data_IF_720301634026
#
_entry.id   IF_720301634026
#
_cell.length_a   1.000
_cell.length_b   1.000
_cell.length_c   1.000
_cell.angle_alpha   90.00
_cell.angle_beta   90.00
_cell.angle_gamma   90.00
#
_symmetry.space_group_name_H-M   'P 1'
#
loop_
_entity.id
_entity.type
_entity.pdbx_description
1 polymer ?
#
# COMPACT_ATOMS: atom_id res chain seq x y z
N UNK A 1 -12.40 20.55 21.92
CA UNK A 1 -13.04 19.96 23.04
C UNK A 1 -13.46 18.35 22.85
N UNK A 2 -13.63 18.59 21.13
CA UNK A 2 -14.16 17.34 20.78
C UNK A 2 -13.09 16.39 20.16
N UNK A 3 -11.69 16.45 20.07
CA UNK A 3 -10.61 15.81 19.69
C UNK A 3 -10.30 14.77 20.32
N UNK A 4 -10.69 15.19 21.64
CA UNK A 4 -10.14 14.15 22.50
C UNK A 4 -10.89 12.68 22.95
N UNK A 5 -12.34 12.88 22.59
CA UNK A 5 -13.05 11.33 22.32
C UNK A 5 -12.83 10.59 21.20
N UNK A 6 -12.32 10.92 19.80
CA UNK A 6 -11.59 10.39 18.87
C UNK A 6 -10.94 9.45 19.19
N UNK A 7 -9.63 9.85 19.96
CA UNK A 7 -8.59 9.49 20.26
C UNK A 7 -8.66 8.10 21.06
N UNK A 8 -9.87 8.03 22.00
CA UNK A 8 -10.02 6.82 23.20
C UNK A 8 -10.64 5.41 22.15
N UNK A 9 -11.41 6.04 21.13
CA UNK A 9 -12.14 4.35 20.68
C UNK A 9 -10.63 4.04 19.36
N UNK A 10 -10.33 4.33 19.14
CA UNK A 10 -9.02 3.61 18.28
C UNK A 10 -8.21 3.24 19.02
N UNK A 11 -7.82 3.50 20.45
CA UNK A 11 -7.17 2.48 21.49
C UNK A 11 -7.90 1.38 21.53
N UNK A 12 -8.86 1.23 21.89
CA UNK A 12 -10.12 0.04 21.96
C UNK A 12 -9.64 -1.18 20.70
N UNK A 13 -9.89 -0.48 19.76
CA UNK A 13 -9.79 -1.72 18.59
C UNK A 13 -8.25 -2.47 18.77
N UNK A 14 -7.05 -1.71 19.20
CA UNK A 14 -5.84 -1.86 19.19
C UNK A 14 -5.45 -2.58 20.94
N UNK A 15 -6.36 -2.92 21.66
CA UNK A 15 -6.03 -3.46 23.23
C UNK A 15 -6.21 -5.18 22.84
N UNK A 16 -7.01 -5.53 22.51
CA UNK A 16 -7.69 -6.84 22.16
C UNK A 16 -6.20 -7.59 21.44
N UNK A 17 -5.20 -6.80 20.90
CA UNK A 17 -4.01 -7.38 20.30
C UNK A 17 -3.04 -8.03 20.90
N UNK A 18 -2.50 -6.78 22.04
CA UNK A 18 -1.58 -7.06 22.69
C UNK A 18 -1.23 -7.04 24.22
N UNK A 19 -1.47 -8.50 24.20
CA UNK A 19 -1.11 -8.67 25.87
C UNK A 19 -0.40 -10.30 25.69
N UNK A 20 1.04 -10.53 25.10
CA UNK A 20 1.41 -11.12 25.46
C UNK A 20 3.26 -10.77 24.61
N UNK A 21 3.79 -10.37 25.83
CA UNK A 21 5.50 -10.05 26.32
C UNK A 21 5.57 -11.76 25.67
N UNK A 22 6.37 -12.15 24.75
CA UNK A 22 7.70 -13.31 24.76
C UNK A 22 8.93 -12.62 24.58
N UNK A 23 9.71 -12.31 25.30
CA UNK A 23 10.87 -12.49 25.37
C UNK A 23 11.60 -13.98 24.48
N UNK A 24 11.52 -13.58 22.98
CA UNK A 24 12.15 -15.11 22.42
C UNK A 24 12.86 -14.01 21.26
N UNK A 25 14.18 -14.91 21.01
CA UNK A 25 15.21 -14.52 19.79
C UNK A 25 14.25 -14.50 18.75
N UNK A 26 14.47 -12.81 17.81
CA UNK A 26 14.29 -12.85 16.60
C UNK A 26 14.90 -13.91 15.62
N UNK A 27 13.91 -14.01 14.42
CA UNK A 27 14.37 -15.03 13.66
C UNK A 27 14.95 -14.14 12.53
N UNK A 28 15.02 -13.23 12.53
CA UNK A 28 15.69 -12.11 11.18
C UNK A 28 16.97 -12.37 11.70
N UNK A 29 17.94 -13.22 10.99
CA UNK A 29 19.54 -12.68 11.00
C UNK A 29 20.06 -12.02 9.84
N UNK A 30 21.48 -11.48 10.57
CA UNK A 30 22.27 -10.61 9.52
C UNK A 30 22.86 -11.77 8.97
N UNK A 31 23.07 -11.55 7.69
CA UNK A 31 23.70 -12.14 7.18
C UNK A 31 25.35 -11.41 7.03
N UNK A 32 26.37 -12.48 7.66
CA UNK A 32 27.93 -12.23 8.11
C UNK A 32 28.35 -11.69 6.55
N UNK A 33 29.06 -10.55 6.74
CA UNK A 33 29.78 -10.70 5.79
C UNK A 33 31.21 -11.24 5.34
N UNK A 34 30.66 -12.59 4.85
CA UNK A 34 32.41 -12.82 3.86
C UNK A 34 32.04 -13.07 2.44
N UNK A 35 33.18 -11.97 2.27
CA UNK A 35 33.46 -12.17 0.61
C UNK A 35 33.78 -13.61 0.52
N UNK A 36 32.75 -14.17 -0.27
CA UNK A 36 32.38 -15.53 -0.69
C UNK A 36 31.40 -15.76 -1.61
N UNK A 37 31.91 -16.21 -3.09
CA UNK A 37 30.53 -16.35 -4.15
C UNK A 37 29.60 -16.93 -3.15
N UNK A 38 28.22 -16.42 -4.12
CA UNK A 38 27.51 -16.80 -3.63
C UNK A 38 27.37 -18.27 -4.31
N UNK A 39 27.41 -19.45 -3.32
CA UNK A 39 26.81 -20.83 -3.17
C UNK A 39 25.24 -20.81 -3.10
N UNK A 40 24.46 -21.45 -4.17
CA UNK A 40 23.32 -21.70 -3.86
C UNK A 40 23.29 -22.38 -2.67
N UNK A 41 22.88 -22.39 -1.45
CA UNK A 41 22.40 -23.27 -0.21
C UNK A 41 21.17 -23.65 -0.48
N UNK A 42 21.28 -24.86 -1.25
CA UNK A 42 19.53 -25.65 -0.82
C UNK A 42 19.40 -25.64 1.16
N UNK A 43 18.31 -25.05 1.06
CA UNK A 43 17.98 -24.96 2.46
C UNK A 43 17.47 -25.85 3.61
N UNK A 44 18.09 -26.95 3.72
CA UNK A 44 17.67 -27.88 4.91
C UNK A 44 17.27 -27.50 6.42
N UNK A 45 15.94 -27.04 6.21
CA UNK A 45 15.65 -27.27 7.96
C UNK A 45 15.51 -26.33 9.27
N UNK A 46 16.17 -24.72 9.11
CA UNK A 46 16.01 -24.02 9.61
C UNK A 46 15.17 -22.83 9.19
N UNK A 47 13.83 -22.92 9.99
CA UNK A 47 12.43 -22.01 9.88
C UNK A 47 13.05 -20.96 10.17
N UNK A 48 14.42 -19.88 9.54
CA UNK A 48 14.21 -18.58 9.98
C UNK A 48 14.55 -17.97 8.16
N UNK A 49 13.30 -16.93 8.60
CA UNK A 49 13.00 -15.95 7.70
C UNK A 49 14.41 -14.66 7.31
N UNK A 50 15.00 -14.83 6.26
CA UNK A 50 15.81 -13.92 5.70
C UNK A 50 15.72 -12.18 5.29
N UNK A 51 15.96 -11.04 6.03
CA UNK A 51 15.65 -10.38 5.42
C UNK A 51 16.83 -9.65 4.44
N UNK A 52 16.33 -9.89 3.08
CA UNK A 52 17.07 -9.14 1.97
C UNK A 52 17.28 -7.70 2.00
N UNK A 53 18.37 -7.31 2.19
CA UNK A 53 18.79 -5.68 2.75
C UNK A 53 18.99 -4.96 1.29
N UNK A 54 17.66 -4.47 0.92
CA UNK A 54 18.05 -3.86 -0.21
C UNK A 54 19.07 -2.70 -0.68
N UNK A 55 19.94 -2.40 0.34
CA UNK A 55 21.09 -1.58 -0.06
C UNK A 55 22.25 -2.09 -0.53
N UNK A 56 21.93 -4.08 -0.33
CA UNK A 56 22.95 -4.57 -0.65
C UNK A 56 22.81 -5.94 -2.13
N UNK A 57 21.24 -5.66 -2.47
CA UNK A 57 21.07 -5.97 -3.84
C UNK A 57 21.48 -4.91 -4.92
N UNK A 58 21.68 -5.55 -6.48
CA UNK A 58 21.77 -4.59 -7.54
C UNK A 58 19.81 -4.36 -7.89
N UNK A 59 19.88 -3.20 -7.66
CA UNK A 59 18.68 -3.01 -8.38
C UNK A 59 18.95 -2.18 -9.88
N UNK A 60 18.53 -2.07 -10.75
CA UNK A 60 19.01 -1.41 -12.29
C UNK A 60 17.78 -1.61 -12.89
N UNK A 61 17.93 -0.29 -13.80
CA UNK A 61 16.92 -0.14 -15.27
C UNK A 61 17.50 0.90 -15.85
N UNK A 62 17.66 0.87 -17.29
CA UNK A 62 17.65 1.41 -18.41
C UNK A 62 17.05 2.21 -18.54
N UNK A 63 15.70 2.04 -18.92
CA UNK A 63 13.97 1.87 -19.81
C UNK A 63 13.12 1.86 -18.68
N UNK A 64 12.91 2.62 -17.72
CA UNK A 64 11.95 2.58 -16.83
C UNK A 64 10.64 3.67 -16.56
N UNK A 65 9.82 3.33 -16.72
CA UNK A 65 8.32 4.19 -16.63
C UNK A 65 8.30 4.92 -15.53
N UNK A 66 7.42 6.13 -15.69
CA UNK A 66 7.24 6.63 -14.66
C UNK A 66 6.12 6.15 -13.82
N UNK A 67 5.83 6.59 -12.60
CA UNK A 67 5.12 5.79 -11.45
C UNK A 67 3.62 6.56 -11.14
N UNK A 68 3.04 6.54 -11.44
CA UNK A 68 1.52 6.57 -10.49
C UNK A 68 1.33 5.66 -9.26
N UNK A 69 1.10 5.79 -8.04
CA UNK A 69 0.79 4.83 -6.85
C UNK A 69 0.06 5.75 -6.37
N UNK A 70 -1.39 5.03 -6.32
CA UNK A 70 -2.86 5.35 -5.68
C UNK A 70 -3.66 3.88 -5.17
N UNK A 71 -3.21 4.53 -3.35
CA UNK A 71 -3.30 3.96 -1.89
C UNK A 71 -4.89 3.92 -2.29
N UNK A 72 -5.83 3.25 -2.54
CA UNK A 72 -6.79 3.17 -2.19
C UNK A 72 -7.79 3.13 -0.52
N UNK A 73 -8.19 3.73 -0.30
CA UNK A 73 -8.82 4.10 1.25
C UNK A 73 -9.67 2.81 1.35
N UNK A 74 -9.52 1.73 2.09
CA UNK A 74 -9.92 0.86 2.66
C UNK A 74 -10.96 -0.16 1.52
N UNK A 75 -10.54 -0.26 0.64
CA UNK A 75 -10.84 -1.00 -1.40
C UNK A 75 -10.41 -2.44 -0.72
N UNK A 76 -11.43 -3.23 -0.96
CA UNK A 76 -11.46 -4.61 -0.82
C UNK A 76 -12.37 -5.20 -1.32
N UNK A 77 -11.62 -6.65 -2.16
CA UNK A 77 -12.37 -7.48 -2.77
C UNK A 77 -13.46 -8.20 -2.38
N UNK A 78 -13.88 -8.15 -0.63
CA UNK A 78 -14.76 -8.34 -0.66
C UNK A 78 -16.17 -7.60 -1.03
N UNK A 79 -16.45 -6.54 -1.47
CA UNK A 79 -17.39 -5.64 -1.94
C UNK A 79 -17.67 -5.69 -3.24
N UNK A 80 -16.40 -6.83 -4.28
CA UNK A 80 -16.65 -7.85 -5.48
C UNK A 80 -17.96 -8.67 -5.32
N UNK A 81 -18.48 -8.80 -6.76
CA UNK A 81 -19.63 -9.84 -6.72
C UNK A 81 -19.31 -11.37 -6.43
N UNK A 82 -19.75 -12.50 -6.47
CA UNK A 82 -19.42 -13.38 -6.61
C UNK A 82 -19.12 -14.53 -7.51
N UNK A 83 -19.62 -13.89 -8.79
CA UNK A 83 -18.40 -13.89 -9.75
C UNK A 83 -17.06 -13.52 -10.22
N UNK A 84 -16.97 -12.54 -9.72
CA UNK A 84 -15.70 -11.83 -9.65
C UNK A 84 -14.70 -12.01 -8.40
N UNK A 85 -15.04 -12.92 -7.53
CA UNK A 85 -14.10 -13.54 -6.62
C UNK A 85 -14.53 -12.84 -4.98
N UNK A 86 -15.42 -11.53 -4.88
CA UNK A 86 -16.26 -11.63 -3.84
C UNK A 86 -17.49 -12.07 -3.27
N UNK A 87 -18.36 -11.29 -2.02
CA UNK A 87 -19.46 -12.04 -1.68
C UNK A 87 -20.73 -11.31 -1.66
N UNK A 88 -20.91 -10.24 -3.01
CA UNK A 88 -21.79 -9.04 -2.98
C UNK A 88 -23.03 -10.32 -4.22
N UNK A 89 -24.04 -9.95 -3.97
CA UNK A 89 -24.98 -10.64 -4.94
C UNK A 89 -24.81 -9.46 -5.85
N UNK A 90 -24.06 -7.67 -5.70
CA UNK A 90 -24.64 -6.92 -6.92
C UNK A 90 -22.65 -6.74 -6.90
N UNK A 91 -22.16 -6.45 -7.88
CA UNK A 91 -20.68 -5.76 -7.81
C UNK A 91 -20.57 -4.42 -7.65
N UNK A 92 -20.03 -3.97 -6.43
CA UNK A 92 -20.04 -2.49 -5.88
C UNK A 92 -18.77 -1.71 -6.26
N UNK A 93 -18.50 -2.02 -7.16
CA UNK A 93 -16.61 -2.19 -7.59
C UNK A 93 -16.56 -2.08 -9.35
N UNK A 94 -17.49 -2.36 -10.42
CA UNK A 94 -17.66 -2.39 -11.25
C UNK A 94 -16.73 -2.09 -12.46
N UNK A 95 -16.73 -0.70 -12.20
CA UNK A 95 -15.19 -0.07 -12.87
C UNK A 95 -13.76 -0.83 -12.55
N UNK A 96 -13.62 -0.52 -11.06
CA UNK A 96 -12.32 -1.16 -10.61
C UNK A 96 -12.09 -3.22 -11.30
N UNK A 97 -13.42 -3.83 -11.08
CA UNK A 97 -13.36 -5.01 -11.73
C UNK A 97 -13.10 -4.82 -13.06
N UNK A 98 -13.64 -4.30 -13.86
CA UNK A 98 -13.00 -4.25 -15.18
C UNK A 98 -11.75 -3.80 -15.54
N UNK A 99 -10.98 -2.91 -14.77
CA UNK A 99 -9.22 -2.56 -14.61
C UNK A 99 -8.64 -3.75 -14.51
N UNK A 100 -9.05 -4.17 -13.52
CA UNK A 100 -8.63 -5.32 -12.68
C UNK A 100 -8.57 -6.79 -13.79
N UNK A 101 -9.38 -7.25 -14.69
CA UNK A 101 -9.58 -8.07 -15.50
C UNK A 101 -8.97 -7.71 -16.66
N UNK A 102 -8.51 -6.18 -17.23
CA UNK A 102 -8.20 -6.41 -18.57
C UNK A 102 -6.46 -5.71 -18.21
N UNK A 103 -6.00 -5.69 -17.12
CA UNK A 103 -4.71 -5.36 -16.62
C UNK A 103 -4.25 -6.69 -15.48
N UNK A 104 -2.98 -6.17 -15.24
CA UNK A 104 -2.42 -7.43 -13.81
C UNK A 104 -3.04 -7.42 -13.04
N UNK A 105 -4.01 -8.31 -12.31
CA UNK A 105 -4.32 -8.43 -10.77
C UNK A 105 -3.58 -9.64 -10.34
N UNK A 106 -2.68 -9.34 -9.22
CA UNK A 106 -2.30 -10.64 -8.43
C UNK A 106 -3.80 -11.14 -7.79
N UNK A 107 -3.79 -12.68 -7.47
CA UNK A 107 -4.99 -12.96 -6.63
C UNK A 107 -4.48 -14.10 -5.79
N UNK A 108 -5.37 -14.12 -4.98
CA UNK A 108 -4.76 -15.23 -3.94
C UNK A 108 -5.76 -16.74 -4.35
N UNK A 109 -6.64 -16.01 -5.44
CA UNK A 109 -7.66 -17.90 -5.88
C UNK A 109 -7.59 -17.10 -7.20
N UNK A 110 -8.06 -18.39 -7.89
CA UNK A 110 -8.46 -18.08 -9.50
C UNK A 110 -9.40 -17.16 -9.53
N UNK A 111 -10.03 -16.44 -9.05
CA UNK A 111 -10.60 -15.43 -9.26
C UNK A 111 -10.25 -14.01 -8.99
N UNK A 112 -10.60 -12.66 -9.08
CA UNK A 112 -10.33 -11.57 -8.34
C UNK A 112 -9.89 -11.62 -7.16
N UNK A 113 -8.30 -11.29 -6.62
CA UNK A 113 -8.32 -11.20 -5.29
C UNK A 113 -6.91 -10.08 -4.96
N UNK A 114 -6.67 -10.47 -3.94
CA UNK A 114 -5.07 -9.46 -3.80
C UNK A 114 -4.43 -9.92 -2.54
N UNK A 115 -3.82 -9.05 -2.01
CA UNK A 115 -2.44 -9.18 -0.49
C UNK A 115 -3.38 -9.48 0.57
N UNK A 116 -3.12 -10.37 1.08
CA UNK A 116 -3.86 -10.66 2.39
C UNK A 116 -3.13 -9.60 3.94
N UNK A 117 -4.72 -9.00 4.46
CA UNK A 117 -3.96 -8.88 5.34
C UNK A 117 -2.89 -9.88 6.35
N UNK A 118 -2.48 -8.45 6.94
CA UNK A 118 -1.25 -8.91 7.35
C UNK A 118 -0.61 -8.20 9.33
N UNK A 119 -0.17 -8.92 10.08
CA UNK A 119 0.65 -7.97 11.19
C UNK A 119 1.42 -6.78 10.74
N UNK A 120 1.09 -5.51 11.29
CA UNK A 120 1.40 -4.57 10.88
C UNK A 120 1.87 -3.52 9.23
N UNK A 121 0.21 -4.21 8.59
CA UNK A 121 -0.27 -3.58 7.10
C UNK A 121 -1.41 -3.13 7.60
N UNK A 122 -2.24 -3.31 8.57
CA UNK A 122 -3.80 -3.10 8.08
C UNK A 122 -4.32 -1.79 8.91
N UNK A 123 -3.52 -1.03 8.88
CA UNK A 123 -4.07 0.59 8.89
C UNK A 123 -3.25 1.47 7.97
N UNK A 124 -3.81 2.63 7.22
CA UNK A 124 -3.66 3.48 5.95
C UNK A 124 -1.78 3.54 6.63
N UNK A 125 -1.21 4.12 7.65
CA UNK A 125 -0.04 4.40 7.39
C UNK A 125 1.28 3.08 7.14
N UNK A 126 0.49 1.92 7.88
CA UNK A 126 1.23 0.62 7.84
C UNK A 126 1.27 -0.06 7.28
N UNK A 127 0.53 0.47 6.25
CA UNK A 127 -0.03 -0.06 4.91
C UNK A 127 1.03 -0.03 3.97
N UNK A 128 0.69 1.36 3.91
CA UNK A 128 1.95 2.17 3.05
C UNK A 128 3.23 2.31 3.53
N UNK A 129 3.56 2.21 4.00
CA UNK A 129 4.72 1.50 5.03
C UNK A 129 5.35 0.12 4.31
N UNK A 130 4.26 -0.65 4.51
CA UNK A 130 4.56 -1.83 4.24
C UNK A 130 5.19 -1.91 2.67
N UNK A 131 4.48 -1.40 1.91
CA UNK A 131 4.21 -1.42 0.20
C UNK A 131 5.40 -0.81 0.00
N UNK A 132 6.19 0.51 0.37
CA UNK A 132 6.74 1.00 0.38
C UNK A 132 8.28 0.51 0.81
N UNK A 133 8.48 -0.17 1.81
CA UNK A 133 9.69 -0.74 2.17
C UNK A 133 10.03 -2.33 2.62
N UNK A 134 8.99 -3.00 1.83
CA UNK A 134 8.70 -4.57 1.88
C UNK A 134 8.95 -4.86 3.74
N UNK A 135 8.36 -4.13 4.53
CA UNK A 135 8.40 -4.37 6.02
C UNK A 135 7.27 -3.61 6.84
N UNK A 136 6.55 -4.25 7.42
CA UNK A 136 5.63 -4.46 8.43
C UNK A 136 5.87 -3.56 9.33
N UNK A 137 5.04 -1.90 9.79
CA UNK A 137 5.20 -1.03 10.51
C UNK A 137 4.78 -1.67 11.78
N UNK A 138 6.09 -2.02 12.60
CA UNK A 138 6.14 -2.14 14.23
C UNK A 138 6.20 -0.87 15.03
N UNK A 139 4.96 -0.97 15.54
CA UNK A 139 4.83 0.65 16.41
C UNK A 139 3.94 0.34 17.57
N UNK A 140 4.42 0.61 18.83
CA UNK A 140 3.92 0.05 20.22
C UNK A 140 3.00 1.24 20.51
N UNK A 141 1.83 0.91 20.99
CA UNK A 141 0.87 1.68 21.23
C UNK A 141 1.00 3.25 21.75
N UNK A 142 1.99 3.12 22.50
CA UNK A 142 2.60 4.17 23.11
C UNK A 142 3.66 4.87 22.39
N UNK A 143 4.38 4.43 21.11
CA UNK A 143 5.36 4.90 20.21
C UNK A 143 4.71 5.45 18.89
N UNK A 144 3.84 6.60 19.08
CA UNK A 144 3.03 7.41 17.85
C UNK A 144 4.27 7.92 16.97
N UNK A 145 3.88 7.22 15.12
CA UNK A 145 4.91 7.47 14.37
C UNK A 145 5.24 9.71 14.19
N UNK A 146 3.95 9.84 14.30
CA UNK A 146 3.82 11.42 14.39
C UNK A 146 4.68 12.03 15.07
N UNK A 147 5.32 11.71 16.69
CA UNK A 147 5.97 12.28 17.07
C UNK A 147 7.82 11.32 17.32
N UNK A 148 7.73 10.21 16.47
CA UNK A 148 9.22 10.09 16.12
C UNK A 148 10.06 11.06 15.53
N UNK A 149 11.48 11.32 15.59
CA UNK A 149 11.79 12.46 14.55
C UNK A 149 12.20 11.64 13.40
N UNK A 150 12.31 10.59 13.20
CA UNK A 150 12.77 9.77 11.81
C UNK A 150 11.73 8.72 11.70
N UNK A 151 11.71 8.45 10.54
CA UNK A 151 10.47 7.12 10.17
C UNK A 151 12.06 6.16 9.20
N UNK A 152 12.18 4.87 10.15
CA UNK A 152 12.63 4.44 9.80
C UNK A 152 13.76 4.24 8.95
N UNK A 153 14.77 4.89 9.14
CA UNK A 153 15.81 6.11 8.65
C UNK A 153 16.95 4.59 8.24
N UNK A 154 17.00 3.72 8.58
CA UNK A 154 17.72 2.57 8.19
C UNK A 154 17.01 1.98 6.90
N UNK A 155 15.84 2.01 6.49
CA UNK A 155 15.28 1.23 5.45
C UNK A 155 15.78 2.01 3.77
N UNK A 156 15.47 1.09 2.82
CA UNK A 156 15.91 1.71 1.53
C UNK A 156 14.77 1.61 1.12
N UNK A 157 13.96 2.49 0.30
CA UNK A 157 12.20 2.56 -0.24
C UNK A 157 12.33 2.91 -1.53
N UNK A 158 11.22 3.03 -2.02
CA UNK A 158 10.76 2.55 -3.50
C UNK A 158 11.16 4.12 -3.73
N UNK A 159 11.25 5.22 -2.87
CA UNK A 159 11.33 6.43 -3.11
C UNK A 159 13.22 7.09 -3.50
N UNK A 160 13.17 6.12 -2.28
CA UNK A 160 15.26 6.45 -2.61
C UNK A 160 15.70 5.79 -3.21
N UNK A 161 15.03 4.41 -4.50
CA UNK A 161 14.94 3.95 -5.52
C UNK A 161 15.11 4.91 -6.46
N UNK A 162 14.11 5.56 -6.36
CA UNK A 162 13.31 6.33 -7.73
C UNK A 162 14.13 7.99 -7.47
N UNK A 163 14.39 8.16 -6.62
CA UNK A 163 15.42 9.44 -6.02
C UNK A 163 16.79 9.25 -6.69
N UNK A 164 17.50 8.17 -6.37
CA UNK A 164 18.84 7.51 -6.95
C UNK A 164 18.89 7.64 -8.37
N UNK A 165 17.54 7.44 -8.96
CA UNK A 165 17.06 7.01 -10.55
C UNK A 165 17.08 8.58 -11.28
N UNK A 166 16.95 9.31 -10.51
CA UNK A 166 16.22 10.98 -11.24
C UNK A 166 15.02 11.02 -11.27
N UNK A 167 14.28 10.57 -10.51
CA UNK A 167 12.67 10.92 -10.54
C UNK A 167 12.75 11.95 -9.77
N UNK A 168 11.71 12.89 -9.61
CA UNK A 168 10.69 13.79 -9.40
C UNK A 168 9.76 13.34 -8.59
N UNK A 169 9.44 13.26 -7.38
CA UNK A 169 8.72 12.48 -6.41
C UNK A 169 7.39 13.45 -5.68
N UNK A 170 6.10 13.38 -6.10
CA UNK A 170 5.08 14.34 -5.36
C UNK A 170 4.13 13.41 -4.72
N UNK A 171 4.16 13.57 -3.24
CA UNK A 171 2.99 12.93 -2.40
C UNK A 171 1.61 13.83 -2.81
N UNK A 172 0.43 13.53 -2.75
CA UNK A 172 -0.64 14.24 -2.83
C UNK A 172 -2.14 13.64 -1.69
N UNK A 173 -2.80 13.74 -0.67
CA UNK A 173 -3.22 13.38 0.71
C UNK A 173 -4.10 14.11 0.88
N UNK A 174 -5.83 13.74 0.89
CA UNK A 174 -6.47 14.28 1.26
C UNK A 174 -6.31 14.99 3.05
N UNK A 175 -5.45 14.54 3.78
CA UNK A 175 -5.51 14.89 5.09
C UNK A 175 -4.34 15.70 5.75
N UNK A 176 -3.80 15.92 6.55
CA UNK A 176 -3.00 16.43 7.08
C UNK A 176 -1.85 15.77 7.25
N UNK A 177 -0.49 16.14 6.45
CA UNK A 177 0.45 15.48 6.35
C UNK A 177 1.29 14.79 7.48
N UNK A 178 0.95 15.52 8.90
CA UNK A 178 1.57 15.21 10.16
C UNK A 178 1.31 13.92 10.46
N UNK A 179 -0.41 13.77 10.08
CA UNK A 179 -0.66 12.34 10.66
C UNK A 179 -0.46 11.22 10.17
N UNK A 180 -0.14 10.64 11.46
CA UNK A 180 0.81 9.43 11.67
C UNK A 180 2.23 9.15 10.93
N UNK A 181 3.06 10.58 11.00
CA UNK A 181 3.80 10.90 10.46
C UNK A 181 4.55 10.43 8.90
N UNK A 182 3.09 10.66 8.16
CA UNK A 182 3.04 10.35 7.21
C UNK A 182 4.31 11.32 5.86
N UNK A 183 3.99 12.18 6.35
CA UNK A 183 5.62 13.70 5.81
C UNK A 183 7.00 13.07 6.02
N UNK A 184 6.87 12.20 7.35
CA UNK A 184 8.33 11.87 7.43
C UNK A 184 8.56 10.06 6.66
N UNK A 185 7.78 9.53 6.85
CA UNK A 185 7.99 8.50 5.49
C UNK A 185 8.21 8.79 4.20
N UNK A 186 7.94 9.61 3.71
CA UNK A 186 7.73 10.32 1.77
C UNK A 186 9.19 11.06 2.25
N UNK A 187 9.37 12.52 3.00
CA UNK A 187 9.85 13.10 2.77
C UNK A 187 11.57 12.85 2.87
N UNK A 188 11.41 12.24 4.00
CA UNK A 188 12.88 11.66 5.04
C UNK A 188 13.00 10.15 3.47
N UNK A 189 12.71 9.89 2.43
CA UNK A 189 12.66 8.62 1.25
C UNK A 189 12.85 8.98 -0.02
N UNK A 190 12.93 10.71 -0.15
CA UNK A 190 13.38 10.67 -1.57
C UNK A 190 12.40 11.41 -2.38
N UNK A 191 10.98 11.90 -1.66
CA UNK A 191 9.80 12.59 -1.66
C UNK A 191 9.96 14.19 -2.07
N UNK A 192 10.18 14.74 -3.18
CA UNK A 192 10.35 16.10 -2.95
C UNK A 192 9.39 17.11 -2.92
N UNK A 193 7.79 17.15 -2.47
CA UNK A 193 6.59 17.36 -2.14
C UNK A 193 5.98 16.69 -1.90
N UNK A 194 4.82 17.72 -0.65
CA UNK A 194 3.83 16.72 -0.49
C UNK A 194 2.62 17.91 -0.52
N UNK A 195 1.45 17.84 -1.11
CA UNK A 195 0.49 18.62 -1.13
C UNK A 195 -0.62 18.08 -0.23
N UNK A 196 -1.01 18.43 0.75
CA UNK A 196 -1.86 18.28 1.76
C UNK A 196 -2.76 19.03 2.09
N UNK A 197 -3.98 19.11 3.02
CA UNK A 197 -5.16 19.97 3.26
C UNK A 197 -4.19 21.52 3.10
N UNK A 198 -3.79 21.55 4.27
CA UNK A 198 -3.07 22.68 4.81
C UNK A 198 -2.27 23.31 3.49
N UNK A 199 -1.33 22.93 2.93
CA UNK A 199 -0.77 23.36 2.23
C UNK A 199 -1.58 23.91 0.65
N UNK A 200 -2.60 23.15 0.60
CA UNK A 200 -3.68 23.02 -0.71
C UNK A 200 -5.12 24.34 -0.15
N UNK A 201 -4.97 24.62 1.13
CA UNK A 201 -5.68 25.54 1.85
C UNK A 201 -5.09 26.95 1.29
N UNK A 202 -3.54 26.92 1.79
CA UNK A 202 -2.36 28.25 1.88
C UNK A 202 -2.50 28.81 0.29
N UNK A 203 -2.57 27.56 -1.02
CA UNK A 203 -3.06 28.22 -2.30
C UNK A 203 -4.18 28.67 -2.42
N UNK A 204 -5.10 28.77 -1.81
CA UNK A 204 -6.86 28.70 -2.35
C UNK A 204 -7.53 27.87 -3.39
N UNK A 205 -6.12 26.76 -3.34
CA UNK A 205 -7.14 25.75 -4.52
C UNK A 205 -8.23 24.94 -3.85
N UNK A 206 -8.35 24.65 -2.63
CA UNK A 206 -9.59 24.23 -1.34
C UNK A 206 -10.64 24.92 -0.56
N UNK A 207 -12.20 24.84 -0.50
CA UNK A 207 -12.72 25.20 0.91
C UNK A 207 -12.91 24.83 1.47
N UNK A 208 -13.37 24.86 2.82
CA UNK A 208 -14.07 24.15 3.66
C UNK A 208 -15.25 23.25 3.14
N UNK A 209 -15.96 23.73 2.30
CA UNK A 209 -16.74 22.44 1.61
C UNK A 209 -16.62 21.35 0.49
N UNK A 210 -15.22 21.79 0.92
CA UNK A 210 -14.23 20.92 -0.55
C UNK A 210 -14.12 19.62 0.72
N UNK A 211 -14.27 19.57 2.08
CA UNK A 211 -13.54 18.84 3.47
C UNK A 211 -14.65 17.87 3.85
N UNK A 212 -14.40 16.61 3.74
CA UNK A 212 -15.64 15.89 5.20
C UNK A 212 -14.73 15.56 6.40
N UNK A 213 -15.58 14.83 7.44
CA UNK A 213 -14.77 14.51 8.63
C UNK A 213 -12.65 13.93 8.00
N UNK A 214 -12.62 13.70 7.64
CA UNK A 214 -11.54 12.80 7.45
C UNK A 214 -10.52 13.96 6.93
N UNK A 215 -10.89 14.74 5.29
CA UNK A 215 -9.94 15.89 4.86
C UNK A 215 -10.83 15.81 3.90
N UNK A 216 -9.85 16.24 2.63
CA UNK A 216 -10.25 16.65 1.29
C UNK A 216 -11.10 15.61 0.52
N UNK A 217 -12.01 16.07 -0.17
CA UNK A 217 -12.97 14.77 -0.79
C UNK A 217 -12.56 14.44 -2.03
N UNK A 218 -12.50 12.76 -1.86
CA UNK A 218 -12.03 12.31 -2.62
C UNK A 218 -12.28 12.95 -4.71
N UNK A 219 -13.40 13.37 -4.87
CA UNK A 219 -13.88 13.70 -6.21
C UNK A 219 -12.71 15.13 -6.37
N UNK A 220 -12.48 15.67 -5.35
CA UNK A 220 -11.92 17.28 -5.05
C UNK A 220 -10.07 16.97 -5.66
N UNK A 221 -9.62 15.73 -4.53
CA UNK A 221 -8.41 15.54 -4.99
C UNK A 221 -8.09 14.64 -6.34
N UNK A 222 -9.27 13.89 -6.86
CA UNK A 222 -8.70 13.74 -8.23
C UNK A 222 -8.45 14.86 -9.06
N UNK A 223 -9.75 16.13 -9.22
CA UNK A 223 -9.39 16.97 -9.62
C UNK A 223 -8.11 17.61 -9.55
N UNK A 224 -7.45 17.86 -8.12
CA UNK A 224 -6.23 18.90 -8.22
C UNK A 224 -4.95 17.86 -8.62
N UNK A 225 -5.28 16.22 -8.33
CA UNK A 225 -4.49 15.23 -9.29
C UNK A 225 -3.47 15.61 -10.61
N UNK A 226 -4.96 16.22 -10.95
CA UNK A 226 -4.67 16.33 -12.72
C UNK A 226 -4.03 17.33 -12.86
N UNK A 227 -4.08 18.66 -12.08
CA UNK A 227 -3.23 19.43 -12.66
C UNK A 227 -1.96 19.74 -12.10
N UNK A 228 -1.84 18.73 -10.88
CA UNK A 228 -0.52 18.67 -10.01
C UNK A 228 0.84 17.75 -11.29
N UNK A 229 -0.14 16.77 -12.08
CA UNK A 229 0.45 15.76 -12.76
C UNK A 229 0.66 16.45 -14.22
N UNK A 230 -0.28 17.60 -14.46
CA UNK A 230 -0.21 18.40 -16.07
C UNK A 230 1.48 19.13 -15.72
N UNK A 231 1.58 19.40 -13.90
CA UNK A 231 2.83 20.21 -14.17
C UNK A 231 3.66 18.89 -14.12
N UNK A 232 4.43 18.44 -13.08
CA UNK A 232 5.20 17.32 -13.13
C UNK A 232 5.64 16.74 -14.07
N UNK A 233 4.44 16.14 -15.19
CA UNK A 233 5.19 15.58 -16.24
C UNK A 233 5.84 16.18 -17.24
N UNK A 234 5.72 17.37 -17.00
CA UNK A 234 6.93 18.66 -17.70
C UNK A 234 8.44 18.64 -17.36
N UNK A 235 8.62 18.39 -15.94
CA UNK A 235 10.09 18.58 -15.38
C UNK A 235 10.93 17.06 -15.57
N UNK A 236 10.29 15.91 -16.32
CA UNK A 236 11.24 14.74 -16.03
C UNK A 236 10.44 13.14 -16.17
N UNK A 237 11.36 12.49 -15.49
CA UNK A 237 10.82 10.95 -14.80
C UNK A 237 10.52 11.48 -13.53
N UNK A 238 8.93 11.19 -13.59
CA UNK A 238 8.01 11.85 -12.34
C UNK A 238 7.75 10.13 -11.34
N UNK A 239 7.46 10.11 -10.42
CA UNK A 239 6.31 9.46 -9.44
C UNK A 239 5.55 10.27 -8.62
N UNK A 240 4.46 10.03 -8.95
CA UNK A 240 2.93 10.80 -8.40
C UNK A 240 2.40 9.51 -7.31
N UNK A 241 2.23 9.89 -6.18
CA UNK A 241 1.81 8.99 -5.01
C UNK A 241 0.45 9.78 -4.66
N UNK A 242 -0.46 8.87 -4.60
CA UNK A 242 -1.44 9.78 -3.89
C UNK A 242 -2.42 8.91 -3.14
N UNK A 243 -3.05 8.90 -2.17
CA UNK A 243 -4.30 8.29 -1.12
C UNK A 243 -5.86 9.31 -1.04
N UNK A 244 -6.43 8.01 -1.46
CA UNK A 244 -8.13 8.27 -1.20
C UNK A 244 -8.49 7.95 0.24
N UNK A 245 -9.20 8.91 0.67
CA UNK A 245 -10.14 8.93 1.96
C UNK A 245 -12.00 8.44 2.03
N UNK A 246 -12.89 9.04 1.24
CA UNK A 246 -14.00 8.76 1.11
C UNK A 246 -15.04 7.82 1.80
N UNK A 247 -13.73 6.41 1.57
CA UNK A 247 -14.48 5.33 2.43
C UNK A 247 -14.38 5.19 3.88
N UNK A 248 -13.57 6.32 4.26
CA UNK A 248 -12.97 5.37 5.77
C UNK A 248 -13.79 5.29 6.98
N UNK A 249 -13.61 4.78 7.38
CA UNK A 249 -14.66 4.43 8.98
C UNK A 249 -14.72 5.43 10.09
N UNK A 250 -16.07 5.76 10.67
CA UNK A 250 -16.52 4.43 10.28
C UNK A 250 -17.89 4.66 9.78
N UNK A 251 -18.12 5.58 8.07
CA UNK A 251 -19.46 5.60 7.59
C UNK A 251 -19.34 6.03 6.19
N UNK A 252 -17.86 6.20 5.94
CA UNK A 252 -17.17 6.56 5.06
C UNK A 252 -18.42 8.11 4.14
N UNK A 253 -17.98 8.29 3.64
CA UNK A 253 -18.53 9.75 2.71
C UNK A 253 -19.40 9.75 1.61
N UNK A 254 -20.69 10.26 1.58
CA UNK A 254 -21.43 10.08 0.14
C UNK A 254 -20.98 11.43 -0.47
N UNK A 255 -20.08 11.40 -1.27
CA UNK A 255 -20.16 12.93 -2.04
C UNK A 255 -21.42 12.61 -3.11
N UNK A 256 -21.26 14.38 -3.62
CA UNK A 256 -22.70 14.51 -4.88
C UNK A 256 -23.19 13.58 -6.01
N UNK A 257 -21.90 12.89 -6.23
CA UNK A 257 -21.40 11.88 -7.42
C UNK A 257 -21.57 10.79 -6.85
N UNK A 258 -22.10 10.04 -5.70
CA UNK A 258 -21.97 8.87 -5.41
C UNK A 258 -23.66 8.03 -6.04
N UNK A 259 -24.29 7.35 -6.09
CA UNK A 259 -25.32 6.49 -6.61
C UNK A 259 -25.99 6.33 -5.48
N UNK A 260 -27.02 6.40 -5.65
CA UNK A 260 -28.57 5.59 -4.71
C UNK A 260 -28.67 4.42 -5.21
N UNK A 261 -27.79 3.27 -5.58
CA UNK A 261 -28.39 2.16 -6.20
C UNK A 261 -28.57 0.94 -5.24
N UNK A 262 -27.52 1.10 -4.48
CA UNK A 262 -27.30 0.02 -3.01
C UNK A 262 -28.59 0.31 -1.68
N UNK A 263 -28.99 -0.51 -1.06
CA UNK A 263 -29.51 0.37 -0.07
C UNK A 263 -28.36 -0.03 0.79
N UNK A 264 -27.16 -0.58 1.18
CA UNK A 264 -26.25 0.10 2.17
C UNK A 264 -25.75 1.01 1.64
N UNK A 265 -25.53 2.17 2.67
CA UNK A 265 -24.48 3.61 2.16
C UNK A 265 -22.94 2.96 1.57
N UNK A 266 -22.55 2.02 2.13
CA UNK A 266 -21.52 2.06 2.01
C UNK A 266 -20.93 1.25 0.50
N UNK A 267 -21.66 0.83 0.40
CA UNK A 267 -21.32 -0.21 -0.70
C UNK A 267 -21.96 0.96 -2.13
N UNK A 268 -22.79 1.84 -1.70
CA UNK A 268 -23.16 3.31 -2.87
C UNK A 268 -21.42 3.92 -2.38
N UNK A 269 -21.08 4.65 -1.58
CA UNK A 269 -19.72 4.83 -1.34
C UNK A 269 -18.52 3.93 -2.40
N UNK A 270 -18.05 2.99 -2.27
CA UNK A 270 -17.55 2.14 -3.23
C UNK A 270 -17.62 2.13 -4.61
N UNK A 271 -19.23 2.32 -4.80
CA UNK A 271 -19.55 2.08 -6.10
C UNK A 271 -18.80 3.49 -6.78
N UNK A 272 -18.62 4.76 -6.23
CA UNK A 272 -18.67 6.07 -5.87
C UNK A 272 -17.07 6.09 -6.34
N UNK A 273 -16.15 5.44 -5.37
CA UNK A 273 -14.43 5.32 -5.95
C UNK A 273 -14.62 4.51 -7.23
N UNK A 274 -15.08 3.37 -7.43
CA UNK A 274 -14.64 2.92 -8.48
C UNK A 274 -14.98 3.60 -9.73
N UNK A 275 -16.47 4.31 -9.50
CA UNK A 275 -16.64 5.58 -11.06
C UNK A 275 -15.45 6.55 -10.97
N UNK A 276 -14.74 6.87 -9.71
CA UNK A 276 -13.99 8.16 -9.51
C UNK A 276 -12.55 7.88 -10.43
N UNK A 277 -12.08 6.73 -9.51
CA UNK A 277 -11.27 5.94 -9.68
C UNK A 277 -10.84 5.61 -11.48
N UNK A 278 -11.53 5.17 -11.93
CA UNK A 278 -12.03 4.77 -13.26
C UNK A 278 -11.70 6.40 -14.14
N UNK A 279 -12.54 7.22 -13.73
CA UNK A 279 -12.94 8.72 -15.17
C UNK A 279 -11.34 9.21 -14.59
N UNK A 280 -10.34 9.06 -13.92
CA UNK A 280 -9.25 9.62 -13.47
C UNK A 280 -8.04 8.39 -14.37
N UNK A 281 -8.23 7.47 -14.25
CA UNK A 281 -7.28 6.12 -15.50
C UNK A 281 -7.75 7.01 -16.67
N UNK A 282 -9.07 6.67 -17.18
CA UNK A 282 -9.39 7.62 -18.34
C UNK A 282 -8.87 8.94 -18.70
N UNK A 283 -8.52 9.52 -17.52
CA UNK A 283 -8.50 11.05 -17.85
C UNK A 283 -6.45 10.81 -18.35
N UNK A 284 -6.01 9.81 -17.90
CA UNK A 284 -4.37 9.43 -17.22
C UNK A 284 -4.47 8.87 -18.96
N UNK A 285 -5.41 8.21 -19.17
CA UNK A 285 -5.29 7.38 -20.69
C UNK A 285 -4.76 8.19 -22.24
N UNK A 286 -5.54 9.51 -21.97
CA UNK A 286 -5.34 10.92 -22.77
C UNK A 286 -4.52 11.88 -22.92
N UNK A 287 -3.27 11.19 -21.99
CA UNK A 287 -2.17 12.55 -21.68
C UNK A 287 -1.10 11.73 -22.31
N UNK A 288 -0.14 12.32 -23.16
CA UNK A 288 0.79 12.04 -23.75
C UNK A 288 2.13 10.73 -23.17
N UNK A 289 2.12 11.26 -21.58
CA UNK A 289 3.44 10.25 -20.86
C UNK A 289 2.19 8.76 -20.52
N UNK A 290 1.22 8.87 -20.95
CA UNK A 290 0.19 7.46 -20.36
C UNK A 290 0.78 6.15 -20.55
N UNK A 291 1.72 6.12 -21.78
CA UNK A 291 2.19 4.86 -22.15
C UNK A 291 3.43 4.09 -21.80
N UNK A 292 4.15 5.46 -21.01
CA UNK A 292 5.63 5.53 -20.48
C UNK A 292 5.23 5.18 -19.26
N UNK A 293 4.02 5.09 -18.39
CA UNK A 293 3.85 5.29 -16.77
C UNK A 293 3.02 4.04 -16.15
N UNK A 294 3.59 3.28 -15.63
CA UNK A 294 3.28 2.45 -14.89
C UNK A 294 2.42 2.91 -14.00
N UNK A 295 0.88 2.26 -13.67
CA UNK A 295 0.03 2.63 -12.70
C UNK A 295 -0.45 1.55 -11.95
N UNK A 296 -0.17 1.85 -10.20
CA UNK A 296 -0.46 0.75 -9.46
C UNK A 296 -1.65 1.15 -8.85
N UNK A 297 -2.62 0.95 -8.52
CA UNK A 297 -3.74 0.67 -7.54
C UNK A 297 -3.64 -0.01 -6.65
N UNK A 298 -3.86 -0.08 -5.42
CA UNK A 298 -3.93 -0.96 -4.56
C UNK A 298 -4.56 -0.29 -2.70
N UNK A 299 -5.50 -1.24 -2.65
CA UNK A 299 -6.54 -0.99 -1.62
C UNK A 299 -5.70 -1.10 -0.22
N UNK A 300 -5.56 0.10 0.49
CA UNK A 300 -4.34 -0.24 1.95
C UNK A 300 -4.35 -0.83 2.85
N UNK A 301 -5.79 -1.34 2.99
CA UNK A 301 -6.46 -2.53 3.88
C UNK A 301 -7.82 -2.64 3.58
N UNK A 302 -8.23 -3.84 4.54
CA UNK A 302 -9.81 -4.48 4.34
C UNK A 302 -10.48 -3.13 5.52
N UNK A 303 -11.54 -2.89 5.46
CA UNK A 303 -12.55 -1.92 6.26
C UNK A 303 -12.48 -2.58 7.66
N UNK A 304 -12.37 -1.57 8.72
CA UNK A 304 -12.45 -1.28 9.68
C UNK A 304 -13.51 -1.12 10.40
N UNK A 305 -14.54 -0.59 9.20
CA UNK A 305 -16.32 -0.58 9.39
C UNK A 305 -17.19 -2.10 9.77
N UNK A 306 -16.94 -2.44 10.85
CA UNK A 306 -17.41 -4.06 11.22
C UNK A 306 -18.94 -3.89 10.89
N UNK A 307 -19.91 -2.89 10.66
CA UNK A 307 -21.03 -3.17 10.63
C UNK A 307 -21.12 -3.43 9.25
N UNK A 308 -20.42 -2.96 8.07
CA UNK A 308 -20.06 -3.32 6.67
C UNK A 308 -20.04 -4.64 6.03
N UNK A 309 -19.22 -5.45 7.13
CA UNK A 309 -18.73 -6.53 6.72
C UNK A 309 -18.90 -7.91 7.80
N UNK A 310 -20.19 -7.50 8.28
CA UNK A 310 -20.56 -8.58 9.95
C UNK A 310 -20.85 -9.98 9.14
N UNK A 311 -21.73 -9.65 7.96
CA UNK A 311 -22.17 -11.04 6.90
C UNK A 311 -21.21 -11.52 6.13
N UNK A 312 -19.57 -11.44 6.38
CA UNK A 312 -18.85 -12.03 5.72
C UNK A 312 -18.62 -13.41 6.52
N UNK A 313 -18.03 -14.48 5.40
CA UNK A 313 -18.85 -15.94 5.36
C UNK A 313 -16.85 -15.56 6.29
N UNK A 314 -16.99 -17.06 7.40
CA UNK A 314 -15.82 -17.09 8.03
C UNK A 314 -14.79 -17.42 7.28
N UNK A 315 -15.06 -18.48 6.68
CA UNK A 315 -13.93 -19.34 5.69
C UNK A 315 -13.75 -18.53 4.43
N UNK A 316 -14.48 -17.05 4.83
CA UNK A 316 -13.83 -16.30 3.18
C UNK A 316 -12.53 -15.16 3.81
N UNK A 317 -11.93 -14.95 2.49
CA UNK A 317 -10.29 -14.95 2.95
C UNK A 317 -9.85 -13.39 2.64
N UNK A 318 -10.91 -12.17 3.33
CA UNK A 318 -10.49 -10.72 2.56
C UNK A 318 -9.57 -10.19 2.68
N UNK A 319 -8.84 -9.66 1.11
CA UNK A 319 -7.94 -9.44 0.40
C UNK A 319 -8.02 -7.71 0.36
N UNK A 320 -7.27 -7.40 -0.04
CA UNK A 320 -6.82 -5.56 -0.25
C UNK A 320 -7.28 -5.75 -1.98
N UNK A 321 -7.86 -4.96 -2.93
CA UNK A 321 -7.62 -4.71 -4.14
C UNK A 321 -6.11 -4.66 -4.64
N UNK A 322 -6.27 -4.97 -5.72
CA UNK A 322 -4.72 -4.35 -6.55
C UNK A 322 -5.32 -4.67 -8.56
N UNK A 323 -4.28 -3.71 -8.78
CA UNK A 323 -4.42 -3.82 -10.22
C UNK A 323 -2.96 -3.08 -11.06
N UNK A 324 -2.22 -3.61 -11.49
CA UNK A 324 -0.85 -2.63 -12.34
C UNK A 324 -1.52 -2.69 -13.71
N UNK A 325 -1.03 -1.57 -14.08
CA UNK A 325 -1.67 -0.85 -15.52
C UNK A 325 -0.37 -0.43 -16.01
N UNK A 326 0.17 -0.82 -17.34
CA UNK A 326 1.38 -0.52 -18.40
C UNK A 326 2.57 -1.23 -17.25
N UNK A 327 2.10 -2.30 -16.97
CA UNK A 327 3.46 -2.99 -16.40
C UNK A 327 4.61 -3.40 -17.53
N UNK A 328 5.55 -2.73 -17.31
CA UNK A 328 7.02 -3.47 -18.68
C UNK A 328 7.06 -4.88 -18.80
N UNK A 329 6.51 -5.72 -16.96
CA UNK A 329 7.15 -7.13 -17.36
C UNK A 329 5.88 -7.85 -16.83
N UNK A 330 5.37 -9.03 -17.32
CA UNK A 330 4.06 -10.05 -17.25
C UNK A 330 4.76 -11.38 -16.98
N UNK A 331 3.60 -11.73 -16.63
CA UNK A 331 3.54 -13.20 -16.06
C UNK A 331 2.57 -13.79 -16.01
N UNK A 332 2.44 -15.58 -16.51
CA UNK A 332 1.19 -16.34 -16.17
C UNK A 332 0.92 -16.78 -14.25
N UNK A 333 1.95 -16.23 -13.85
CA UNK A 333 1.84 -16.47 -11.96
C UNK A 333 0.87 -15.37 -11.72
N UNK A 334 -0.30 -14.84 -12.54
CA UNK A 334 -0.79 -14.33 -11.51
C UNK A 334 -2.27 -14.56 -10.32
N UNK A 335 -2.22 -15.82 -10.70
CA UNK A 335 -3.68 -16.33 -9.59
C UNK A 335 -3.10 -17.52 -9.04
N UNK A 336 -4.13 -18.11 -7.53
CA UNK A 336 -3.43 -18.51 -6.36
C UNK A 336 -1.99 -18.05 -5.56
N UNK A 337 -1.73 -16.85 -5.95
CA UNK A 337 -0.55 -16.30 -5.13
C UNK A 337 -0.91 -15.31 -3.96
N UNK A 338 -0.23 -16.54 -2.66
CA UNK A 338 -0.20 -15.79 -1.34
C UNK A 338 0.80 -14.87 -0.95
N UNK A 339 0.08 -14.01 -0.67
CA UNK A 339 1.08 -12.96 -0.78
C UNK A 339 0.17 -11.59 -0.10
N UNK A 340 1.01 -10.68 0.43
CA UNK A 340 1.19 -9.56 1.29
C UNK A 340 1.58 -7.96 0.92
N UNK A 341 1.57 -7.19 1.67
CA UNK A 341 1.50 -5.86 1.64
C UNK A 341 3.08 -5.68 1.21
N UNK A 342 4.05 -6.16 1.95
CA UNK A 342 5.08 -6.17 1.73
C UNK A 342 6.04 -6.66 -0.02
N UNK A 343 5.12 -7.61 -0.70
CA UNK A 343 5.59 -7.69 -1.48
C UNK A 343 5.16 -6.92 -2.83
N UNK A 344 4.32 -5.86 -2.54
CA UNK A 344 4.58 -5.15 -3.25
C UNK A 344 5.28 -4.08 -3.36
N UNK A 345 6.24 -4.00 -2.17
CA UNK A 345 7.64 -2.95 -2.88
C UNK A 345 8.30 -3.76 -4.44
N UNK A 346 8.86 -5.07 -4.14
CA UNK A 346 9.64 -5.73 -5.33
C UNK A 346 8.98 -5.69 -6.43
N UNK A 347 7.25 -5.85 -6.24
CA UNK A 347 6.65 -5.90 -7.63
C UNK A 347 6.33 -4.85 -8.37
N UNK A 348 6.15 -3.33 -7.58
CA UNK A 348 6.13 -2.12 -8.34
C UNK A 348 7.47 -1.97 -8.82
N UNK A 349 8.27 -1.66 -8.45
CA UNK A 349 10.00 -1.74 -8.91
C UNK A 349 10.15 -2.47 -10.81
N UNK A 350 9.66 -3.90 -10.27
CA UNK A 350 9.72 -4.67 -11.30
C UNK A 350 8.32 -4.32 -12.47
N UNK A 351 7.60 -3.87 -12.20
CA UNK A 351 6.41 -3.68 -12.90
C UNK A 351 7.11 -2.28 -13.90
N UNK A 352 7.60 -1.31 -12.91
CA UNK A 352 8.15 0.00 -13.77
C UNK A 352 9.41 -0.55 -14.50
N UNK A 353 9.92 -1.59 -13.89
CA UNK A 353 11.14 -2.38 -15.83
C UNK A 353 12.12 -2.18 -14.73
N UNK A 354 12.13 -1.97 -13.47
CA UNK A 354 13.55 -2.15 -12.81
C UNK A 354 14.22 -3.57 -12.73
N UNK A 355 14.76 -4.14 -12.85
CA UNK A 355 15.81 -5.60 -12.97
C UNK A 355 16.18 -5.63 -11.08
N UNK A 356 15.70 -6.64 -10.51
CA UNK A 356 15.91 -6.71 -9.16
C UNK A 356 16.55 -8.10 -9.19
N UNK A 357 17.82 -7.84 -8.27
CA UNK A 357 18.95 -9.21 -8.37
C UNK A 357 18.06 -10.24 -7.41
N UNK A 358 17.70 -11.19 -7.83
CA UNK A 358 17.05 -12.85 -6.75
C UNK A 358 15.78 -11.81 -6.38
N UNK A 359 14.98 -11.20 -7.30
CA UNK A 359 13.49 -11.10 -6.86
C UNK A 359 13.25 -10.42 -5.67
N UNK A 360 14.02 -10.69 -4.56
CA UNK A 360 13.63 -10.15 -3.40
C UNK A 360 14.16 -8.57 -3.00
N UNK A 361 13.09 -7.96 -2.34
CA UNK A 361 13.63 -6.92 -1.18
C UNK A 361 13.42 -6.61 -0.12
N UNK A 362 13.70 -6.69 1.36
CA UNK A 362 13.50 -6.74 2.18
C UNK A 362 12.92 -8.13 2.61
N UNK A 363 11.48 -8.25 2.89
CA UNK A 363 10.86 -9.25 3.17
C UNK A 363 9.74 -9.67 1.90
N UNK A 364 9.83 -8.69 0.90
CA UNK A 364 8.67 -8.89 -0.03
C UNK A 364 9.65 -9.72 -1.26
N UNK A 365 8.13 -10.43 -1.69
CA UNK A 365 9.09 -11.25 -3.37
C UNK A 365 8.25 -10.29 -4.64
N UNK A 366 8.70 -10.57 -5.47
CA UNK A 366 8.72 -10.11 -7.36
C UNK A 366 7.41 -10.91 -7.29
N UNK A 367 6.46 -10.47 -7.91
CA UNK A 367 5.25 -11.19 -8.13
C UNK A 367 5.25 -11.70 -9.30
N UNK A 368 5.50 -10.89 -10.21
CA UNK A 368 6.07 -11.56 -11.50
C UNK A 368 7.23 -12.42 -11.87
N UNK A 369 7.64 -13.13 -10.38
CA UNK A 369 8.85 -13.74 -10.27
C UNK A 369 8.17 -15.01 -10.27
N UNK A 370 8.60 -16.58 -10.36
CA UNK A 370 7.98 -17.82 -10.06
C UNK A 370 8.46 -18.11 -8.54
N UNK A 371 9.36 -17.18 -8.04
CA UNK A 371 9.54 -17.03 -6.74
C UNK A 371 8.14 -16.98 -5.90
N UNK A 372 8.42 -18.17 -4.61
CA UNK A 372 7.97 -18.40 -3.70
C UNK A 372 7.76 -16.93 -2.61
N UNK A 373 6.67 -16.19 -2.04
CA UNK A 373 6.57 -15.70 -1.29
C UNK A 373 6.90 -16.09 0.33
N UNK A 374 6.97 -14.89 1.24
CA UNK A 374 7.17 -15.58 2.18
C UNK A 374 6.11 -16.58 2.79
N UNK A 375 4.94 -16.33 2.39
CA UNK A 375 3.79 -16.76 3.16
C UNK A 375 3.50 -18.07 2.46
N UNK A 376 3.51 -17.95 1.17
CA UNK A 376 3.42 -19.22 0.77
C UNK A 376 4.57 -20.26 1.18
N UNK A 377 5.54 -19.38 1.11
CA UNK A 377 6.72 -20.61 1.67
C UNK A 377 6.54 -21.34 3.31
N UNK A 378 6.15 -20.34 4.39
CA UNK A 378 6.51 -20.73 5.72
C UNK A 378 4.95 -20.77 6.69
N UNK A 379 3.72 -20.64 5.49
CA UNK A 379 2.39 -19.78 5.83
C UNK A 379 2.33 -19.07 6.66
N UNK A 380 0.64 -18.44 6.33
CA UNK A 380 0.50 -16.82 7.03
C UNK A 380 0.46 -17.12 8.33
N UNK A 381 -0.27 -17.77 9.30
CA UNK A 381 -0.24 -17.62 10.86
C UNK A 381 1.44 -17.71 11.59
N UNK A 382 2.19 -18.33 11.25
CA UNK A 382 2.95 -18.74 11.43
C UNK A 382 4.31 -17.49 11.04
N UNK A 383 4.15 -16.92 9.61
CA UNK A 383 4.72 -15.53 10.01
C UNK A 383 4.08 -14.30 10.78
N UNK A 384 3.00 -14.36 10.98
CA UNK A 384 2.23 -13.30 11.49
C UNK A 384 2.72 -13.09 13.30
N UNK A 385 2.79 -14.69 13.63
CA UNK A 385 3.48 -15.04 14.88
C UNK A 385 4.90 -14.22 14.83
N UNK A 386 5.59 -14.42 13.41
CA UNK A 386 7.70 -14.64 13.37
C UNK A 386 7.58 -12.97 13.84
N UNK A 387 6.67 -12.22 12.99
CA UNK A 387 7.39 -10.65 12.75
C UNK A 387 6.57 -9.33 13.97
N UNK A 388 5.76 -10.25 14.80
CA UNK A 388 5.30 -9.88 16.15
C UNK A 388 6.91 -9.75 17.02
N UNK A 389 7.43 -10.46 16.99
CA UNK A 389 8.92 -10.67 17.75
C UNK A 389 9.66 -9.51 17.53
N UNK A 390 10.67 -8.91 18.12
CA UNK A 390 11.50 -8.07 18.51
C UNK A 390 12.91 -8.77 17.55
N UNK A 391 12.88 -8.07 16.61
CA UNK A 391 14.88 -8.09 15.87
C UNK A 391 15.26 -7.01 16.42
N UNK A 392 16.67 -7.42 17.05
CA UNK A 392 17.49 -6.63 17.33
C UNK A 392 18.16 -5.88 16.55
N UNK A 393 18.11 -6.33 15.21
CA UNK A 393 18.95 -6.21 13.78
C UNK A 393 17.84 -5.12 13.08
N UNK A 394 16.80 -5.56 13.16
CA UNK A 394 15.40 -4.25 12.27
C UNK A 394 15.48 -3.13 13.18
N UNK A 395 15.69 -3.22 14.84
CA UNK A 395 14.99 -2.31 15.64
C UNK A 395 16.23 -1.09 15.64
N UNK A 396 18.28 -2.10 15.55
CA UNK A 396 18.52 -0.94 15.84
C UNK A 396 19.45 -0.81 14.28
N UNK A 397 19.03 -1.08 13.25
CA UNK A 397 19.37 -0.93 11.44
C UNK A 397 18.30 -0.48 11.30
N UNK A 398 16.89 -0.37 11.03
CA UNK A 398 16.16 -0.11 10.41
C UNK A 398 15.37 0.55 10.54
N UNK A 399 14.65 0.36 12.00
CA UNK A 399 13.32 1.00 12.67
C UNK A 399 14.02 2.23 13.46
N UNK A 400 15.25 2.33 14.50
CA UNK A 400 15.87 3.11 15.07
C UNK A 400 14.94 3.74 15.81
N UNK A 401 13.59 3.61 16.41
CA UNK A 401 12.95 4.34 17.15
C UNK A 401 12.98 5.15 18.24
N UNK A 402 13.31 6.41 18.98
CA UNK A 402 13.34 7.29 19.99
C UNK A 402 13.41 6.31 20.79
#
# INVERSE_FOLDING_TARGET
MFLSCLYTNSRYAIYGYISQKSQTTSIYNKSKKTKEKVKKEEYQGDSTIVYQNPKEINISGSDTNNLIYIYLESIENTFLDTENGGIKNVNCLPELTELAKQNTNFSNTDQLGGALPFTGTTWTIASMTSQFTGLPLKVEVANDMDQQNRFMPGAKTIGDILDENGYIQELMIGSQKEFAGTDKLFLQHGFDKISDINSLKEQYLIKNDDLNQWGLKDYKLFELAKNELTELSQKGKFNFTMATIDCHMPKGFLCKYCPNTYENRYENIYACQSKLINSFIDWCKSQSWYENTTIVLVGDHPTMAQQYVNDVPSDYQRTTYNCFINSKVTTDQKKNRQFTHMDMYPTTLAAMGFNIEGNKLALGTNLFSELPTIIEKYGQDYINEEVQKSSEYLDKNIYQFN
#
